data_IF_881625551293
#
_entry.id   IF_881625551293
#
_cell.length_a   1.000
_cell.length_b   1.000
_cell.length_c   1.000
_cell.angle_alpha   90.00
_cell.angle_beta   90.00
_cell.angle_gamma   90.00
#
_symmetry.space_group_name_H-M   'P 1'
#
loop_
_entity.id
_entity.type
_entity.pdbx_description
1 polymer ?
#
# COMPACT_ATOMS: atom_id res chain seq x y z
N UNK A 1 -11.26 -2.30 16.14
CA UNK A 1 -9.97 -2.34 15.38
C UNK A 1 -10.23 -3.58 14.43
N UNK A 2 -10.48 -4.65 14.70
CA UNK A 2 -10.54 -6.11 13.67
C UNK A 2 -11.99 -5.88 12.58
N UNK A 3 -12.72 -5.06 12.85
CA UNK A 3 -13.50 -5.16 11.60
C UNK A 3 -13.02 -4.20 10.45
N UNK A 4 -12.61 -3.18 11.15
CA UNK A 4 -11.80 -2.37 10.46
C UNK A 4 -10.68 -3.11 9.02
N UNK A 5 -9.90 -3.59 9.89
CA UNK A 5 -9.02 -4.53 9.35
C UNK A 5 -9.42 -5.27 8.34
N UNK A 6 -10.30 -6.24 8.48
CA UNK A 6 -10.97 -7.14 7.91
C UNK A 6 -11.60 -6.85 6.46
N UNK A 7 -12.28 -5.30 6.90
CA UNK A 7 -13.17 -4.72 6.00
C UNK A 7 -12.19 -3.80 4.81
N UNK A 8 -11.08 -3.69 5.42
CA UNK A 8 -9.61 -2.28 5.12
C UNK A 8 -8.72 -3.77 4.12
N UNK A 9 -8.65 -5.10 4.49
CA UNK A 9 -8.17 -6.22 3.89
C UNK A 9 -8.75 -6.76 2.84
N UNK A 10 -9.87 -7.11 3.13
CA UNK A 10 -10.63 -7.36 1.47
C UNK A 10 -11.27 -6.36 0.60
N UNK A 11 -10.92 -4.65 1.41
CA UNK A 11 -10.73 -3.35 -0.39
C UNK A 11 -9.64 -3.90 -1.17
N UNK A 12 -8.41 -3.94 -0.23
CA UNK A 12 -7.08 -4.08 -0.99
C UNK A 12 -6.90 -5.23 -1.39
N UNK A 13 -7.69 -6.70 -1.38
CA UNK A 13 -7.10 -7.64 -2.57
C UNK A 13 -8.36 -7.58 -3.42
N UNK A 14 -9.53 -6.98 -3.27
CA UNK A 14 -10.18 -6.54 -4.27
C UNK A 14 -9.67 -5.72 -5.70
N UNK A 15 -9.15 -4.60 -5.01
CA UNK A 15 -8.54 -3.44 -5.85
C UNK A 15 -7.11 -3.84 -6.05
N UNK A 16 -6.84 -4.57 -5.51
CA UNK A 16 -4.96 -4.68 -6.36
C UNK A 16 -5.88 -6.25 -7.58
N UNK A 17 -6.34 -7.06 -7.12
CA UNK A 17 -7.06 -8.12 -8.14
C UNK A 17 -7.44 -7.54 -9.26
N UNK A 18 -8.27 -6.43 -9.52
CA UNK A 18 -8.79 -5.77 -10.30
C UNK A 18 -7.63 -5.05 -11.00
N UNK A 19 -6.75 -4.67 -10.32
CA UNK A 19 -6.22 -3.75 -11.12
C UNK A 19 -4.41 -4.50 -11.35
N UNK A 20 -4.44 -5.62 -11.20
CA UNK A 20 -3.64 -6.59 -11.39
C UNK A 20 -4.06 -7.01 -12.94
N UNK A 21 -5.30 -7.92 -12.84
CA UNK A 21 -6.01 -8.32 -13.83
C UNK A 21 -6.02 -7.24 -15.18
N UNK A 22 -5.94 -5.76 -14.53
CA UNK A 22 -6.45 -4.55 -15.51
C UNK A 22 -4.67 -4.38 -16.23
N UNK A 23 -3.60 -4.78 -15.68
CA UNK A 23 -2.21 -4.60 -16.14
C UNK A 23 -2.10 -5.65 -17.01
N UNK A 24 -2.43 -6.90 -16.45
CA UNK A 24 -2.32 -8.09 -18.20
C UNK A 24 -2.99 -8.04 -18.60
N UNK A 25 -4.25 -7.92 -18.74
CA UNK A 25 -5.61 -8.18 -19.61
C UNK A 25 -4.97 -6.28 -20.65
N UNK A 26 -5.53 -5.24 -20.13
CA UNK A 26 -5.39 -4.00 -20.75
C UNK A 26 -4.35 -3.41 -21.97
N UNK A 27 -3.32 -4.56 -22.04
CA UNK A 27 -2.14 -4.51 -23.03
C UNK A 27 -3.00 -4.12 -24.51
N UNK A 28 -4.52 -4.74 -25.07
CA UNK A 28 -5.32 -4.61 -25.85
C UNK A 28 -6.51 -4.35 -26.05
N UNK A 29 -7.01 -3.30 -25.62
CA UNK A 29 -7.99 -2.64 -25.65
C UNK A 29 -8.50 -0.75 -25.17
N UNK A 30 -8.57 -0.05 -26.39
CA UNK A 30 -9.12 1.03 -25.91
C UNK A 30 -9.73 1.83 -25.01
N UNK A 31 -9.00 3.27 -25.10
CA UNK A 31 -9.72 4.30 -23.94
C UNK A 31 -11.26 4.58 -24.45
N UNK A 32 -11.92 3.95 -23.18
CA UNK A 32 -13.18 4.45 -22.89
C UNK A 32 -12.74 6.12 -22.01
N UNK A 33 -14.06 7.10 -22.48
CA UNK A 33 -13.54 8.07 -21.87
C UNK A 33 -14.41 7.91 -20.62
N UNK A 34 -13.52 7.58 -20.04
CA UNK A 34 -13.85 7.87 -18.06
C UNK A 34 -14.24 9.22 -17.51
N UNK A 35 -15.26 9.16 -17.09
CA UNK A 35 -15.70 10.24 -16.43
C UNK A 35 -15.04 10.74 -15.30
N UNK A 36 -13.89 11.48 -15.34
CA UNK A 36 -12.42 12.19 -15.38
C UNK A 36 -12.51 12.68 -13.38
N UNK A 37 -14.29 13.25 -12.93
CA UNK A 37 -14.88 13.58 -11.49
C UNK A 37 -15.41 12.34 -10.67
N UNK A 38 -15.93 11.46 -11.16
CA UNK A 38 -15.68 9.96 -10.57
C UNK A 38 -14.53 9.24 -10.13
N UNK A 39 -13.48 9.04 -11.05
CA UNK A 39 -12.37 9.03 -11.36
C UNK A 39 -11.38 9.05 -10.00
N UNK A 40 -11.36 10.61 -9.85
CA UNK A 40 -10.54 11.45 -8.71
C UNK A 40 -11.71 11.29 -7.70
N UNK A 41 -12.53 11.22 -7.49
CA UNK A 41 -13.74 10.90 -6.18
C UNK A 41 -13.29 9.78 -6.07
N UNK A 42 -13.15 8.22 -6.94
CA UNK A 42 -12.93 7.18 -5.97
C UNK A 42 -11.67 7.24 -5.64
N UNK A 43 -10.71 7.71 -6.30
CA UNK A 43 -9.30 7.34 -5.85
C UNK A 43 -8.88 8.37 -4.54
N UNK A 44 -9.96 9.46 -4.18
CA UNK A 44 -9.29 10.44 -2.84
C UNK A 44 -9.99 9.74 -1.75
N UNK A 45 -11.50 8.69 -2.43
CA UNK A 45 -11.80 7.43 -1.24
C UNK A 45 -11.25 6.37 -0.67
N UNK A 46 -10.38 6.21 -2.14
CA UNK A 46 -9.59 5.42 -1.92
C UNK A 46 -7.91 5.32 -0.93
N UNK A 47 -7.33 6.17 -0.98
CA UNK A 47 -6.28 7.13 -0.24
C UNK A 47 -7.01 7.27 0.86
N UNK A 48 -8.05 7.81 1.12
CA UNK A 48 -8.71 8.43 2.65
C UNK A 48 -8.94 7.00 3.45
N UNK A 49 -9.56 5.93 2.77
CA UNK A 49 -9.77 4.78 3.68
C UNK A 49 -8.43 3.52 3.79
N UNK A 50 -7.35 3.94 3.03
CA UNK A 50 -5.96 3.02 3.42
C UNK A 50 -5.24 3.52 4.47
N UNK A 51 -5.80 5.33 4.46
CA UNK A 51 -4.87 6.23 5.22
C UNK A 51 -5.22 5.89 6.39
N UNK A 52 -6.79 5.52 6.24
CA UNK A 52 -7.59 5.56 7.99
C UNK A 52 -7.05 4.12 8.34
N UNK A 53 -6.81 2.75 7.44
CA UNK A 53 -6.68 1.54 8.09
C UNK A 53 -4.95 1.76 8.83
N UNK A 54 -4.08 2.12 7.84
CA UNK A 54 -2.95 2.09 8.67
C UNK A 54 -2.70 2.98 9.75
N UNK A 55 -3.52 4.53 9.51
CA UNK A 55 -2.88 5.13 10.26
C UNK A 55 -3.66 4.68 12.17
N UNK A 56 -4.86 3.86 12.41
CA UNK A 56 -4.89 3.53 13.00
C UNK A 56 -4.10 2.46 14.00
N UNK A 57 -3.79 1.62 13.32
CA UNK A 57 -2.88 -0.04 13.28
C UNK A 57 -1.58 1.35 13.99
N UNK A 58 -1.15 2.09 13.37
CA UNK A 58 0.21 2.88 13.93
C UNK A 58 0.12 3.51 14.88
N UNK A 59 -0.80 4.82 15.18
CA UNK A 59 -1.30 5.34 16.82
C UNK A 59 -1.62 4.40 17.78
N UNK A 60 -2.03 3.57 17.28
CA UNK A 60 -2.56 1.87 18.30
C UNK A 60 -1.05 1.96 19.13
N UNK A 61 0.13 1.55 18.16
CA UNK A 61 0.76 0.94 18.10
C UNK A 61 2.02 1.99 18.88
N UNK A 62 1.92 3.41 18.66
CA UNK A 62 2.33 4.60 19.23
C UNK A 62 2.09 5.08 20.64
N UNK A 63 0.66 4.69 20.72
CA UNK A 63 0.00 4.40 22.37
C UNK A 63 0.64 3.71 23.05
N UNK A 64 0.76 2.54 22.53
CA UNK A 64 1.23 1.52 23.45
C UNK A 64 2.83 1.48 23.85
N UNK A 65 3.75 2.07 22.95
CA UNK A 65 4.80 2.44 23.16
C UNK A 65 5.14 3.44 24.06
N UNK A 66 4.13 5.19 24.59
CA UNK A 66 4.76 5.54 24.98
C UNK A 66 3.44 6.71 25.82
N UNK A 67 2.93 6.94 26.65
CA UNK A 67 1.90 7.54 26.97
C UNK A 67 2.39 8.87 27.27
N UNK A 68 3.57 9.14 26.24
CA UNK A 68 3.85 10.87 26.38
C UNK A 68 3.08 11.52 24.99
N UNK A 69 1.78 11.87 24.91
CA UNK A 69 1.44 13.12 23.98
C UNK A 69 2.20 13.84 22.78
N UNK A 70 3.07 14.45 23.38
CA UNK A 70 4.06 15.29 22.80
C UNK A 70 4.76 14.16 22.09
N UNK A 71 5.11 13.25 22.22
CA UNK A 71 6.37 12.40 21.43
C UNK A 71 5.05 11.51 20.68
N UNK A 72 4.24 11.09 21.05
CA UNK A 72 3.05 10.61 19.85
C UNK A 72 3.00 11.84 18.59
N UNK A 73 2.18 13.08 18.67
CA UNK A 73 2.67 13.91 18.34
C UNK A 73 3.88 14.26 17.13
N UNK A 74 4.75 14.31 18.05
CA UNK A 74 6.37 14.50 17.03
C UNK A 74 5.94 13.46 16.03
N UNK A 75 6.09 12.14 16.71
CA UNK A 75 6.47 10.87 15.74
C UNK A 75 5.85 11.06 14.60
N UNK A 76 4.32 11.29 14.65
CA UNK A 76 3.10 11.20 13.80
C UNK A 76 3.03 12.61 12.82
N UNK A 77 3.79 13.60 13.39
CA UNK A 77 3.73 14.60 12.20
C UNK A 77 4.95 14.68 11.33
N UNK A 78 6.15 13.76 11.79
CA UNK A 78 7.47 13.53 11.15
C UNK A 78 7.02 12.61 9.87
N UNK A 79 6.21 11.54 10.63
CA UNK A 79 5.91 10.56 9.40
C UNK A 79 4.95 10.75 8.45
N UNK A 80 4.30 11.26 8.78
CA UNK A 80 3.09 12.00 7.94
C UNK A 80 4.36 13.21 6.31
N UNK A 81 5.14 14.01 7.36
CA UNK A 81 5.74 14.93 6.35
C UNK A 81 6.89 13.54 5.40
N UNK A 82 7.06 13.02 6.29
CA UNK A 82 8.23 11.78 5.26
C UNK A 82 7.63 11.27 4.30
N UNK A 83 6.18 11.14 4.82
CA UNK A 83 5.48 9.84 3.26
C UNK A 83 5.21 11.43 2.33
N UNK A 84 4.76 12.95 2.60
CA UNK A 84 4.34 13.48 1.56
C UNK A 84 5.79 13.56 0.96
N UNK A 85 7.16 13.66 1.64
CA UNK A 85 8.21 13.98 0.61
C UNK A 85 8.53 12.42 -0.54
N UNK A 86 8.64 11.19 0.21
CA UNK A 86 9.04 10.39 -0.60
C UNK A 86 7.96 10.10 -1.61
N UNK A 87 6.65 10.29 -1.05
CA UNK A 87 5.79 10.20 -2.08
C UNK A 87 5.57 10.27 -3.37
N UNK A 88 6.52 11.70 -3.92
CA UNK A 88 6.64 12.11 -5.54
C UNK A 88 7.85 11.43 -6.16
N UNK A 89 8.58 10.89 -5.33
CA UNK A 89 10.04 10.12 -6.07
C UNK A 89 9.50 8.62 -5.91
N UNK A 90 8.67 7.99 -5.49
CA UNK A 90 8.02 6.47 -5.28
C UNK A 90 7.22 6.37 -6.64
N UNK A 91 6.41 7.20 -7.04
CA UNK A 91 5.64 7.30 -8.05
C UNK A 91 6.28 7.91 -8.78
N UNK A 92 7.46 8.40 -9.28
CA UNK A 92 8.41 8.52 -10.64
C UNK A 92 9.06 6.96 -10.95
N UNK A 93 9.71 6.50 -9.51
CA UNK A 93 9.83 5.19 -9.86
C UNK A 93 8.97 3.97 -10.53
N UNK A 94 7.70 3.98 -9.77
CA UNK A 94 6.84 3.40 -10.14
C UNK A 94 6.69 3.56 -11.94
N UNK A 95 6.10 4.80 -11.98
CA UNK A 95 5.90 5.02 -13.30
C UNK A 95 7.02 4.59 -14.62
N UNK A 96 8.54 5.06 -13.75
CA UNK A 96 9.69 4.35 -14.61
C UNK A 96 9.92 2.49 -15.30
N UNK A 97 9.35 1.73 -14.15
CA UNK A 97 9.81 0.43 -14.53
C UNK A 97 7.88 -0.24 -14.28
N UNK A 98 7.71 -0.83 -15.69
CA UNK A 98 6.27 -1.53 -15.90
C UNK A 98 6.41 -2.82 -14.24
N UNK A 99 7.95 -3.39 -14.23
CA UNK A 99 7.73 -4.48 -13.35
C UNK A 99 7.63 -3.70 -11.67
N UNK A 100 8.40 -2.69 -11.68
CA UNK A 100 8.07 -2.15 -10.35
C UNK A 100 6.50 -2.13 -9.98
N UNK A 101 5.67 -1.62 -10.89
CA UNK A 101 4.22 -1.41 -10.39
C UNK A 101 3.53 -2.50 -10.25
N UNK A 102 3.92 -3.87 -10.81
CA UNK A 102 3.43 -5.08 -10.75
C UNK A 102 3.39 -5.60 -9.29
N UNK A 103 4.74 -5.01 -8.75
CA UNK A 103 5.43 -5.47 -7.37
C UNK A 103 4.79 -4.77 -6.30
N UNK A 104 4.62 -3.57 -6.94
CA UNK A 104 3.72 -2.77 -5.89
C UNK A 104 2.37 -3.44 -5.73
N UNK A 105 1.65 -3.70 -6.39
CA UNK A 105 0.02 -4.02 -6.55
C UNK A 105 0.07 -5.24 -5.90
N UNK A 106 1.10 -6.25 -6.38
CA UNK A 106 1.23 -7.92 -5.49
C UNK A 106 1.75 -7.05 -3.72
N UNK A 107 2.25 -6.69 -3.72
CA UNK A 107 2.31 -5.84 -2.20
C UNK A 107 1.08 -5.75 -1.93
N UNK A 108 0.30 -4.96 -2.31
CA UNK A 108 -0.75 -4.21 -1.74
C UNK A 108 -1.66 -5.11 -1.31
N UNK A 109 -1.59 -6.54 -2.24
CA UNK A 109 -2.39 -7.59 -2.07
C UNK A 109 -2.20 -8.54 -1.11
N UNK A 110 -0.39 -8.65 -0.82
CA UNK A 110 0.19 -9.51 0.27
C UNK A 110 -0.52 -8.37 1.71
N UNK A 111 -0.32 -7.24 2.02
CA UNK A 111 -0.56 -6.58 2.78
C UNK A 111 -2.05 -6.77 2.97
N UNK A 112 -2.94 -6.91 2.51
CA UNK A 112 -4.61 -6.47 2.08
C UNK A 112 -4.85 -8.31 2.89
N UNK A 113 -4.07 -9.09 2.44
CA UNK A 113 -4.32 -10.82 3.10
C UNK A 113 -3.83 -10.40 4.71
N UNK A 114 -2.91 -10.01 4.81
CA UNK A 114 -2.19 -9.88 6.27
C UNK A 114 -2.99 -8.69 6.85
N UNK A 115 -4.04 -7.92 6.72
CA UNK A 115 -4.76 -6.85 7.56
C UNK A 115 -5.95 -7.93 7.40
N UNK A 116 -6.63 -8.76 6.97
CA UNK A 116 -7.35 -9.96 7.05
C UNK A 116 -7.09 -10.80 8.03
N UNK A 117 -6.00 -11.10 8.13
CA UNK A 117 -5.17 -12.49 9.46
C UNK A 117 -5.27 -11.56 10.57
N UNK A 118 -4.52 -10.24 10.67
CA UNK A 118 -4.68 -9.68 11.70
C UNK A 118 -6.03 -9.35 12.27
N UNK A 119 -6.70 -9.11 11.40
CA UNK A 119 -8.55 -8.93 11.86
C UNK A 119 -9.27 -10.16 12.43
N UNK A 120 -8.53 -11.58 11.92
CA UNK A 120 -9.17 -12.29 12.78
C UNK A 120 -8.47 -13.58 14.33
N UNK A 121 -7.55 -12.34 14.41
CA UNK A 121 -6.68 -12.30 15.25
C UNK A 121 -5.60 -13.36 15.25
N UNK A 122 -5.09 -13.57 13.86
CA UNK A 122 -3.84 -14.70 13.61
C UNK A 122 -3.10 -13.49 13.51
N UNK A 123 -1.90 -13.61 14.29
CA UNK A 123 -1.16 -12.89 14.50
C UNK A 123 0.48 -13.41 13.65
N UNK A 124 0.78 -12.55 12.47
CA UNK A 124 1.85 -12.80 11.52
C UNK A 124 2.74 -11.89 12.08
N UNK A 125 4.51 -12.35 11.97
CA UNK A 125 4.85 -11.38 12.20
C UNK A 125 5.02 -10.24 11.32
N UNK A 126 4.78 -8.74 11.42
CA UNK A 126 5.13 -7.82 10.40
C UNK A 126 6.66 -8.30 9.17
N UNK A 127 7.77 -8.99 10.03
CA UNK A 127 9.22 -9.42 9.42
C UNK A 127 8.72 -10.14 7.93
N UNK A 128 7.98 -10.82 7.92
CA UNK A 128 7.55 -11.28 6.70
C UNK A 128 6.98 -10.64 5.78
N UNK A 129 5.91 -9.61 6.00
CA UNK A 129 5.98 -8.84 4.87
C UNK A 129 7.44 -7.94 4.53
N UNK A 130 7.93 -7.26 5.56
CA UNK A 130 9.51 -6.66 4.79
C UNK A 130 10.10 -7.23 4.10
N UNK A 131 10.84 -8.42 4.79
CA UNK A 131 11.06 -9.76 3.73
C UNK A 131 10.88 -9.63 2.12
N UNK A 132 9.47 -10.24 2.72
CA UNK A 132 8.68 -10.22 1.01
C UNK A 132 9.23 -9.01 0.19
N UNK A 133 9.33 -7.72 0.46
CA UNK A 133 9.13 -6.59 -0.13
C UNK A 133 10.74 -5.87 -0.39
N UNK A 134 11.77 -6.72 0.13
CA UNK A 134 13.08 -6.46 0.32
C UNK A 134 13.90 -7.56 -0.77
N UNK A 135 13.27 -8.55 -1.08
CA UNK A 135 12.90 -9.16 -1.51
C UNK A 135 13.07 -9.20 -3.11
N UNK A 136 11.65 -9.15 -3.10
CA UNK A 136 10.89 -8.50 -4.66
C UNK A 136 11.99 -7.37 -5.30
N UNK A 137 12.10 -6.43 -4.36
CA UNK A 137 12.87 -4.82 -4.80
C UNK A 137 14.26 -5.93 -5.13
N UNK A 138 15.12 -6.17 -4.68
CA UNK A 138 16.34 -7.46 -4.62
C UNK A 138 16.39 -7.67 -5.98
N UNK A 139 15.15 -8.62 -6.43
CA UNK A 139 15.31 -9.35 -7.61
C UNK A 139 15.14 -8.46 -8.93
N UNK A 140 14.36 -6.88 -8.78
CA UNK A 140 13.85 -6.10 -9.64
C UNK A 140 15.38 -5.59 -9.76
N UNK A 141 16.19 -5.57 -8.69
CA UNK A 141 17.14 -4.37 -8.89
C UNK A 141 18.52 -5.09 -9.83
N UNK A 142 18.38 -6.51 -9.54
CA UNK A 142 19.31 -7.09 -10.36
C UNK A 142 18.90 -7.47 -11.55
N UNK A 143 17.18 -7.62 -11.91
CA UNK A 143 17.24 -7.75 -12.88
C UNK A 143 17.25 -6.61 -13.89
N UNK A 144 17.35 -5.09 -13.67
CA UNK A 144 17.74 -4.19 -13.51
C UNK A 144 18.73 -3.62 -14.56
N UNK A 145 19.79 -3.69 -13.51
CA UNK A 145 21.33 -4.38 -13.54
C UNK A 145 21.83 -5.04 -15.18
N UNK A 146 21.18 -6.50 -15.15
CA UNK A 146 21.09 -7.99 -16.23
C UNK A 146 20.74 -7.59 -17.41
N UNK A 147 19.93 -6.02 -17.50
CA UNK A 147 18.98 -5.75 -18.92
C UNK A 147 19.56 -4.36 -19.09
N UNK A 148 20.38 -3.82 -18.00
CA UNK A 148 21.19 -3.10 -19.16
C UNK A 148 22.36 -3.51 -19.30
#
# INVERSE_FOLDING_TARGET
KDLLMIAGGLFLIVKSSIELWNNIFLCKQTEKKIDIKLQLFSVVLQIILIDLIFSVDSLLTAIALTHNMIIIAVVYTFSILAMIFLSSHTAQLIKSSPSLKTIAILFILFVGAYLILEGLHIELPKEYLYSSLIFALLVEAISKIKKT
#
